data_IF_603221228460
#
_entry.id   IF_603221228460
#
_cell.length_a   1.000
_cell.length_b   1.000
_cell.length_c   1.000
_cell.angle_alpha   90.00
_cell.angle_beta   90.00
_cell.angle_gamma   90.00
#
_symmetry.space_group_name_H-M   'P 1'
#
loop_
_entity.id
_entity.type
_entity.pdbx_description
1 polymer ?
#
# COMPACT_ATOMS: atom_id res chain seq x y z
N UNK A 1 -35.82 -6.89 -40.67
CA UNK A 1 -34.19 -7.42 -39.95
C UNK A 1 -33.40 -6.79 -40.66
N UNK A 2 -32.33 -5.63 -39.93
CA UNK A 2 -31.27 -5.16 -40.59
C UNK A 2 -30.00 -5.38 -39.52
N UNK A 3 -28.91 -6.38 -40.12
CA UNK A 3 -27.83 -6.48 -39.49
C UNK A 3 -26.93 -5.20 -39.35
N UNK A 4 -26.72 -4.52 -38.31
CA UNK A 4 -25.89 -3.33 -38.55
C UNK A 4 -24.73 -4.07 -37.66
N UNK A 5 -23.84 -4.32 -38.34
CA UNK A 5 -22.12 -4.36 -38.80
C UNK A 5 -21.44 -3.70 -37.82
N UNK A 6 -20.98 -4.24 -36.31
CA UNK A 6 -20.16 -3.76 -35.47
C UNK A 6 -18.99 -3.81 -36.38
N UNK A 7 -18.56 -2.26 -36.54
CA UNK A 7 -17.07 -2.13 -37.19
C UNK A 7 -16.15 -2.51 -35.97
N UNK A 8 -15.42 -2.86 -35.48
CA UNK A 8 -14.40 -3.46 -34.76
C UNK A 8 -13.67 -1.89 -35.18
N UNK A 9 -13.35 -1.19 -34.73
CA UNK A 9 -12.28 -0.01 -34.44
C UNK A 9 -11.07 -0.23 -33.93
N UNK A 10 -10.15 -0.47 -34.65
CA UNK A 10 -8.73 -0.86 -34.45
C UNK A 10 -7.97 -0.07 -34.11
N UNK A 11 -7.29 0.07 -32.66
CA UNK A 11 -7.02 1.08 -31.46
C UNK A 11 -5.61 1.12 -32.27
N UNK A 12 -5.23 2.02 -32.77
CA UNK A 12 -3.92 1.78 -33.14
C UNK A 12 -3.04 2.43 -31.71
N UNK A 13 -1.85 1.93 -31.48
CA UNK A 13 -1.08 1.81 -30.40
C UNK A 13 -0.48 2.84 -30.45
N UNK A 14 -0.65 4.22 -29.77
CA UNK A 14 0.17 5.89 -29.90
C UNK A 14 1.17 5.85 -29.01
N UNK A 15 2.39 5.11 -29.22
CA UNK A 15 3.61 5.40 -28.82
C UNK A 15 4.30 6.88 -29.27
N UNK A 16 3.91 7.77 -27.81
CA UNK A 16 4.56 8.93 -28.32
C UNK A 16 5.85 8.85 -27.43
N UNK A 17 6.98 9.83 -28.26
CA UNK A 17 8.30 9.97 -27.71
C UNK A 17 8.15 11.47 -26.92
N UNK A 18 7.98 11.73 -25.61
CA UNK A 18 8.16 12.99 -25.37
C UNK A 18 10.04 13.30 -25.12
N UNK A 19 10.06 14.52 -25.15
CA UNK A 19 11.10 15.62 -25.21
C UNK A 19 11.19 15.54 -23.89
N UNK A 20 12.63 15.68 -22.77
CA UNK A 20 12.66 15.68 -21.51
C UNK A 20 12.31 16.93 -20.69
N UNK A 21 11.12 17.88 -20.82
CA UNK A 21 10.88 18.78 -20.10
C UNK A 21 10.47 17.98 -19.07
N UNK A 22 11.06 18.07 -17.30
CA UNK A 22 10.42 17.88 -16.09
C UNK A 22 9.20 18.54 -16.32
N UNK A 23 8.45 17.24 -15.96
CA UNK A 23 6.64 17.68 -15.41
C UNK A 23 6.77 18.53 -14.53
N UNK A 24 5.68 19.43 -14.74
CA UNK A 24 5.37 20.36 -13.32
C UNK A 24 5.29 19.10 -12.08
N UNK A 25 5.78 19.48 -10.88
CA UNK A 25 5.80 19.12 -9.66
C UNK A 25 5.24 20.04 -8.81
N UNK A 26 4.43 19.88 -7.36
CA UNK A 26 3.68 21.24 -6.85
C UNK A 26 5.28 21.62 -5.33
N UNK A 27 6.36 20.92 -5.94
CA UNK A 27 7.04 20.78 -4.82
C UNK A 27 6.72 20.24 -3.74
N UNK A 28 7.59 19.66 -2.74
CA UNK A 28 7.94 19.70 -0.71
C UNK A 28 8.57 20.31 -0.16
N UNK A 29 7.83 20.61 1.08
CA UNK A 29 8.82 21.49 2.63
C UNK A 29 9.66 20.16 2.56
N UNK A 30 9.35 18.77 2.47
CA UNK A 30 10.29 17.75 3.06
C UNK A 30 11.63 17.26 2.25
N UNK A 31 12.73 17.46 2.34
CA UNK A 31 13.86 16.72 1.99
C UNK A 31 13.89 15.28 0.93
N UNK A 32 13.14 15.06 1.76
CA UNK A 32 12.49 13.42 1.39
C UNK A 32 11.15 12.50 1.34
N UNK A 33 10.78 12.80 0.16
CA UNK A 33 9.59 12.64 0.16
C UNK A 33 9.22 11.77 -1.07
N UNK A 34 7.62 10.57 -0.89
CA UNK A 34 7.61 10.03 -1.88
C UNK A 34 6.89 10.81 -3.05
N UNK A 35 6.95 10.75 -4.37
CA UNK A 35 6.35 11.44 -5.50
C UNK A 35 5.71 10.01 -6.56
N UNK A 36 5.03 10.75 -7.60
CA UNK A 36 4.69 10.27 -8.68
C UNK A 36 4.51 11.27 -9.57
N UNK A 37 4.91 10.68 -10.73
CA UNK A 37 4.35 11.45 -12.16
C UNK A 37 4.41 10.45 -13.16
N UNK A 38 3.04 10.71 -13.63
CA UNK A 38 2.22 9.88 -14.74
C UNK A 38 2.16 10.72 -16.22
N UNK A 39 2.43 10.12 -17.21
CA UNK A 39 1.73 10.54 -18.62
C UNK A 39 0.56 9.91 -18.97
N UNK A 40 -0.52 9.83 -19.44
CA UNK A 40 -1.44 9.59 -19.94
C UNK A 40 -2.19 10.29 -20.91
N UNK A 41 -2.82 9.46 -21.86
CA UNK A 41 -3.81 9.98 -23.03
C UNK A 41 -5.06 9.80 -22.83
N UNK A 42 -6.20 10.38 -22.83
CA UNK A 42 -7.89 10.52 -22.88
C UNK A 42 -7.84 10.54 -23.64
N UNK A 43 -8.87 9.61 -24.31
CA UNK A 43 -10.01 9.74 -25.98
C UNK A 43 -11.22 11.11 -25.84
N UNK A 44 -10.81 12.16 -24.87
CA UNK A 44 -11.38 12.95 -25.34
C UNK A 44 -10.75 14.29 -24.75
N UNK A 45 -11.80 15.37 -25.12
CA UNK A 45 -10.69 16.79 -25.23
C UNK A 45 -10.25 17.46 -23.75
N UNK A 46 -9.69 18.14 -23.58
CA UNK A 46 -8.84 18.18 -21.98
C UNK A 46 -9.67 19.15 -21.12
N UNK A 47 -10.82 19.93 -22.18
CA UNK A 47 -11.94 20.38 -21.10
C UNK A 47 -12.79 19.32 -20.73
N UNK A 48 -12.92 18.43 -21.12
CA UNK A 48 -13.83 17.39 -20.77
C UNK A 48 -13.02 15.95 -20.03
N UNK A 49 -11.86 15.96 -20.25
CA UNK A 49 -11.16 15.39 -18.73
C UNK A 49 -11.12 16.70 -17.52
N UNK A 50 -10.82 17.95 -17.67
CA UNK A 50 -11.15 18.73 -16.50
C UNK A 50 -12.40 18.83 -16.06
N UNK A 51 -13.52 18.62 -16.58
CA UNK A 51 -14.86 18.79 -15.94
C UNK A 51 -14.83 17.38 -15.14
N UNK A 52 -14.77 16.43 -15.74
CA UNK A 52 -14.59 14.95 -15.27
C UNK A 52 -13.43 14.59 -13.33
N UNK A 53 -12.20 15.27 -13.61
CA UNK A 53 -12.08 15.94 -12.33
C UNK A 53 -12.33 16.35 -11.34
N UNK A 54 -12.76 17.50 -11.96
CA UNK A 54 -13.58 18.49 -10.72
C UNK A 54 -15.12 18.32 -10.81
N UNK A 55 -15.60 17.35 -11.40
CA UNK A 55 -16.69 16.58 -10.65
C UNK A 55 -16.82 15.11 -9.89
N UNK A 56 -15.54 15.06 -9.79
CA UNK A 56 -15.02 13.44 -8.65
C UNK A 56 -14.42 14.92 -7.65
N UNK A 57 -13.88 15.66 -7.36
CA UNK A 57 -13.49 16.24 -6.33
C UNK A 57 -14.57 17.47 -5.69
N UNK A 58 -15.83 17.42 -6.89
CA UNK A 58 -17.21 18.09 -5.87
C UNK A 58 -18.20 17.04 -5.43
N UNK A 59 -17.97 15.92 -5.99
CA UNK A 59 -19.53 14.88 -5.49
C UNK A 59 -18.66 14.18 -4.09
N UNK A 60 -17.29 14.14 -3.82
CA UNK A 60 -17.08 13.84 -2.52
C UNK A 60 -17.51 13.38 -1.43
N UNK A 61 -18.22 12.16 -0.95
CA UNK A 61 -19.52 12.16 0.60
C UNK A 61 -20.47 11.85 -0.16
N UNK A 62 -21.05 12.10 -1.56
CA UNK A 62 -22.26 11.89 -2.36
C UNK A 62 -21.95 10.63 -3.24
N UNK A 63 -21.70 11.59 -4.09
CA UNK A 63 -21.88 10.28 -5.37
C UNK A 63 -20.75 10.29 -6.08
N UNK A 64 -19.23 10.16 -5.21
CA UNK A 64 -17.91 9.62 -5.43
C UNK A 64 -17.30 9.38 -4.18
N UNK A 65 -16.43 8.91 -3.95
CA UNK A 65 -15.58 9.03 -2.83
C UNK A 65 -14.31 7.85 -3.64
N UNK A 66 -13.09 8.39 -3.10
CA UNK A 66 -11.45 8.20 -3.23
C UNK A 66 -11.75 6.79 -2.96
N UNK A 67 -11.54 5.90 -3.57
CA UNK A 67 -11.39 4.23 -3.86
C UNK A 67 -10.18 3.73 -3.16
N UNK A 68 -9.19 4.62 -3.28
CA UNK A 68 -8.15 4.14 -2.79
C UNK A 68 -7.71 3.72 -0.90
N UNK A 69 -7.95 4.69 -0.57
CA UNK A 69 -8.13 5.10 0.92
C UNK A 69 -9.44 5.95 1.39
N UNK A 70 -10.22 6.35 0.51
CA UNK A 70 -11.39 7.33 1.36
C UNK A 70 -10.47 8.52 1.85
N UNK A 71 -9.56 9.30 1.12
CA UNK A 71 -9.14 10.47 0.97
C UNK A 71 -9.95 11.28 0.71
N UNK A 72 -9.45 12.86 0.54
CA UNK A 72 -10.42 13.69 0.21
C UNK A 72 -9.38 15.16 -0.57
N UNK A 73 -10.01 15.06 -1.80
CA UNK A 73 -9.39 16.01 -2.59
C UNK A 73 -9.82 17.88 -2.37
N UNK A 74 -9.12 18.54 -2.66
CA UNK A 74 -9.37 19.78 -2.68
C UNK A 74 -8.94 20.35 -4.31
N UNK A 75 -9.35 21.31 -5.02
CA UNK A 75 -8.89 22.22 -5.88
C UNK A 75 -8.66 23.09 -5.33
N UNK A 76 -6.87 23.60 -5.82
CA UNK A 76 -6.37 24.97 -4.61
C UNK A 76 -5.83 26.20 -5.91
N UNK A 77 -6.19 26.06 -6.68
CA UNK A 77 -5.94 26.68 -7.93
C UNK A 77 -6.03 25.93 -9.74
N UNK A 78 -6.55 27.03 -10.54
CA UNK A 78 -6.52 26.83 -11.76
C UNK A 78 -5.85 27.84 -13.03
N UNK A 79 -5.68 27.47 -13.76
CA UNK A 79 -4.70 28.24 -14.75
C UNK A 79 -4.75 28.26 -16.07
N UNK A 80 -4.71 28.64 -17.67
CA UNK A 80 -4.37 28.40 -18.41
C UNK A 80 -3.08 28.79 -19.24
N UNK A 81 -2.37 28.18 -19.83
CA UNK A 81 -1.05 28.84 -20.08
C UNK A 81 -1.31 28.47 -21.90
N UNK A 82 -0.46 29.66 -22.48
CA UNK A 82 -0.37 30.07 -23.93
C UNK A 82 0.42 28.57 -24.27
N UNK A 83 -0.54 28.26 -25.96
CA UNK A 83 -0.29 26.42 -25.90
C UNK A 83 1.32 26.15 -26.36
N UNK A 84 1.87 25.38 -25.94
CA UNK A 84 2.73 24.09 -26.20
C UNK A 84 2.43 23.70 -27.93
N UNK A 85 3.66 23.91 -29.10
CA UNK A 85 4.20 22.85 -29.59
C UNK A 85 4.47 21.41 -29.41
N UNK A 86 4.06 20.59 -29.81
CA UNK A 86 4.52 19.14 -29.64
C UNK A 86 4.33 18.43 -31.19
N UNK A 87 5.12 17.09 -31.12
CA UNK A 87 4.94 16.60 -32.27
C UNK A 87 4.51 15.15 -32.43
N UNK A 88 3.64 14.94 -32.52
CA UNK A 88 2.50 13.37 -32.63
C UNK A 88 3.23 12.82 -33.74
N UNK A 89 4.03 11.91 -34.09
CA UNK A 89 3.85 10.88 -35.29
C UNK A 89 5.14 11.82 -36.40
N UNK A 90 5.58 12.75 -36.17
CA UNK A 90 6.59 13.41 -37.09
C UNK A 90 5.53 14.52 -37.65
N UNK A 91 3.84 14.66 -36.93
CA UNK A 91 3.74 15.74 -37.36
C UNK A 91 3.53 16.88 -36.53
N UNK A 92 3.94 18.02 -36.68
CA UNK A 92 3.49 19.80 -35.40
C UNK A 92 2.14 19.65 -35.04
N UNK A 93 1.79 19.76 -34.10
CA UNK A 93 0.36 19.34 -33.50
C UNK A 93 0.80 21.14 -32.19
N UNK A 94 -0.58 21.77 -32.94
CA UNK A 94 -0.39 22.99 -32.04
C UNK A 94 -1.63 22.79 -31.20
N UNK A 95 -1.26 23.24 -29.94
CA UNK A 95 -1.91 22.77 -28.70
C UNK A 95 -2.99 23.78 -28.20
N UNK A 96 -3.92 24.17 -28.10
CA UNK A 96 -5.07 25.44 -27.88
C UNK A 96 -4.76 25.70 -26.76
N UNK A 97 -3.51 25.78 -26.11
CA UNK A 97 -3.28 25.91 -24.25
C UNK A 97 -3.77 25.40 -23.53
N UNK A 98 -2.13 24.96 -22.78
CA UNK A 98 -2.89 23.82 -21.62
C UNK A 98 -3.48 24.46 -20.28
N UNK A 99 -4.20 23.27 -19.75
CA UNK A 99 -4.97 23.68 -18.40
C UNK A 99 -4.08 23.15 -17.34
N UNK A 100 -3.96 23.59 -16.66
CA UNK A 100 -3.69 23.76 -15.41
C UNK A 100 -4.58 23.55 -14.16
N UNK A 101 -4.21 22.03 -13.25
CA UNK A 101 -5.05 22.52 -12.11
C UNK A 101 -4.28 22.16 -11.13
N UNK A 102 -3.83 23.02 -9.81
CA UNK A 102 -3.49 22.27 -8.65
C UNK A 102 -4.48 22.01 -7.45
N UNK A 103 -4.19 20.71 -7.27
CA UNK A 103 -5.56 20.19 -6.30
C UNK A 103 -4.16 19.67 -5.04
N UNK A 104 -4.90 19.22 -3.81
CA UNK A 104 -4.43 18.66 -2.68
C UNK A 104 -5.75 17.45 -2.65
N UNK A 105 -4.65 16.28 -1.26
CA UNK A 105 -5.85 15.44 -1.22
C UNK A 105 -5.08 14.96 0.42
N UNK A 106 -6.17 14.90 1.13
CA UNK A 106 -6.16 14.56 2.72
C UNK A 106 -6.12 13.35 2.86
N UNK A 107 -5.45 12.35 3.02
CA UNK A 107 -5.78 11.03 3.62
C UNK A 107 -7.06 11.05 4.85
N UNK A 108 -7.48 9.26 4.70
CA UNK A 108 -8.93 9.43 5.63
C UNK A 108 -8.52 9.86 6.94
N UNK A 109 -7.54 9.49 7.39
CA UNK A 109 -6.92 9.95 8.63
C UNK A 109 -6.76 11.20 9.15
N UNK A 110 -6.69 12.21 8.04
CA UNK A 110 -6.42 13.00 8.39
C UNK A 110 -4.52 13.48 8.17
N UNK A 111 -3.82 12.37 8.39
CA UNK A 111 -2.61 12.64 8.95
C UNK A 111 -1.29 13.13 7.57
N UNK A 112 -1.74 13.14 6.32
CA UNK A 112 -0.99 12.50 5.46
C UNK A 112 -1.76 13.77 4.26
N UNK A 113 -0.68 14.96 4.04
CA UNK A 113 -1.30 15.56 2.57
C UNK A 113 -0.02 15.39 1.33
N UNK A 114 -0.88 14.98 0.50
CA UNK A 114 -0.04 15.50 -1.10
C UNK A 114 -0.74 16.71 -1.38
N UNK A 115 0.10 17.62 -2.26
CA UNK A 115 -0.27 18.01 -3.34
C UNK A 115 0.06 17.63 -4.67
N UNK A 116 -0.74 17.80 -5.52
CA UNK A 116 -0.86 17.42 -6.98
C UNK A 116 -1.05 18.26 -8.05
N UNK A 117 -0.46 18.39 -9.52
CA UNK A 117 -0.46 19.31 -10.28
C UNK A 117 -0.51 18.56 -11.46
N UNK A 118 -1.66 18.98 -12.29
CA UNK A 118 -2.43 18.28 -13.64
C UNK A 118 -2.02 19.43 -14.65
N UNK A 119 -1.35 19.11 -16.00
CA UNK A 119 -1.28 19.91 -16.98
C UNK A 119 -2.13 19.25 -18.24
N UNK A 120 -2.99 19.64 -18.65
CA UNK A 120 -3.72 19.15 -19.97
C UNK A 120 -3.85 19.79 -21.32
N UNK A 121 -3.05 18.92 -21.82
CA UNK A 121 -2.93 19.43 -23.30
C UNK A 121 -3.80 18.80 -24.20
N UNK A 122 -4.59 19.77 -25.65
CA UNK A 122 -5.43 19.47 -25.76
C UNK A 122 -4.73 18.82 -27.66
N UNK A 123 -4.90 17.58 -27.34
CA UNK A 123 -4.37 16.40 -28.87
C UNK A 123 -5.18 16.62 -29.81
N UNK A 124 -5.91 17.64 -30.37
CA UNK A 124 -6.54 17.69 -31.54
C UNK A 124 -8.10 17.25 -30.62
N UNK A 125 -8.71 15.65 -30.96
CA UNK A 125 -10.01 15.49 -30.27
C UNK A 125 -9.44 14.51 -28.95
N UNK A 126 -8.49 14.48 -28.55
CA UNK A 126 -8.11 13.85 -27.03
C UNK A 126 -7.12 14.89 -26.12
N UNK A 127 -6.95 14.25 -25.47
CA UNK A 127 -6.57 14.90 -24.11
C UNK A 127 -5.00 14.31 -23.10
N UNK A 128 -3.75 15.26 -23.91
CA UNK A 128 -2.11 14.54 -22.63
C UNK A 128 -2.54 14.97 -21.61
N UNK A 129 -2.64 14.05 -20.55
CA UNK A 129 -2.39 14.24 -19.12
C UNK A 129 -0.98 14.07 -18.50
N UNK A 130 -0.47 15.14 -18.39
CA UNK A 130 0.89 15.26 -17.51
C UNK A 130 0.45 16.28 -15.96
N UNK A 131 0.60 14.55 -14.94
CA UNK A 131 0.62 14.69 -13.85
C UNK A 131 1.75 14.28 -12.32
N UNK A 132 1.91 15.32 -11.42
CA UNK A 132 2.90 14.49 -10.62
C UNK A 132 2.17 14.76 -8.86
N UNK A 133 2.23 13.86 -8.41
CA UNK A 133 1.90 14.37 -6.55
C UNK A 133 3.12 13.87 -5.63
N UNK A 134 3.12 15.09 -5.06
CA UNK A 134 4.30 15.15 -3.88
C UNK A 134 3.69 14.93 -2.66
N UNK A 135 3.95 14.07 -1.64
CA UNK A 135 4.09 14.00 -0.12
C UNK A 135 4.64 15.16 0.28
N UNK A 136 3.52 16.47 0.90
CA UNK A 136 4.11 17.49 1.44
C UNK A 136 4.91 17.38 2.78
N UNK A 137 5.03 15.68 3.84
CA UNK A 137 5.92 15.40 4.87
C UNK A 137 6.67 14.11 4.35
N UNK A 138 7.47 13.98 5.40
CA UNK A 138 8.41 13.13 4.64
C UNK A 138 7.40 11.43 5.49
N UNK A 139 8.09 11.05 3.13
CA UNK A 139 7.81 9.65 3.09
C UNK A 139 9.28 8.49 1.84
N UNK A 140 9.21 7.89 2.66
CA UNK A 140 9.79 6.95 1.42
C UNK A 140 9.11 5.85 1.05
N UNK A 141 8.31 5.34 1.17
CA UNK A 141 7.57 4.13 0.68
C UNK A 141 5.85 4.87 1.24
N UNK A 142 5.49 5.00 -0.33
CA UNK A 142 4.04 5.66 -0.24
C UNK A 142 2.81 4.34 -0.43
N UNK A 143 3.20 3.49 -1.06
CA UNK A 143 2.21 1.92 -1.64
C UNK A 143 1.53 2.58 -3.01
N UNK A 144 2.18 3.11 -3.63
CA UNK A 144 1.62 3.79 -4.51
C UNK A 144 0.17 5.03 -4.58
N UNK A 145 0.28 5.53 -3.25
CA UNK A 145 -0.66 6.44 -3.17
C UNK A 145 -0.67 7.68 -3.48
N UNK A 146 1.00 8.51 -3.79
CA UNK A 146 0.88 9.62 -5.17
C UNK A 146 0.95 9.13 -6.14
N UNK A 147 0.89 7.52 -6.73
CA UNK A 147 0.30 7.05 -7.96
C UNK A 147 -1.30 7.12 -8.18
N UNK A 148 -1.73 6.83 -7.29
CA UNK A 148 -3.16 6.46 -7.26
C UNK A 148 -3.77 8.16 -6.54
N UNK A 149 -3.40 9.12 -6.03
CA UNK A 149 -4.09 10.39 -6.05
C UNK A 149 -4.39 10.92 -7.25
N UNK A 150 -3.33 10.41 -8.08
CA UNK A 150 -3.00 10.86 -9.63
C UNK A 150 -4.03 10.42 -10.53
N UNK A 151 -4.43 8.90 -10.42
CA UNK A 151 -5.03 7.91 -11.15
C UNK A 151 -6.72 8.09 -11.17
N UNK A 152 -6.91 8.09 -9.76
CA UNK A 152 -8.13 7.96 -9.15
C UNK A 152 -9.13 9.58 -9.80
N UNK A 153 -8.08 10.57 -10.15
CA UNK A 153 -9.15 11.87 -10.57
C UNK A 153 -9.50 11.32 -12.33
N UNK A 154 -8.82 10.44 -13.28
CA UNK A 154 -8.72 10.55 -14.40
C UNK A 154 -8.92 9.32 -15.12
N UNK A 155 -8.98 8.23 -14.36
CA UNK A 155 -9.36 6.37 -14.50
C UNK A 155 -10.65 6.68 -15.69
N UNK A 156 -11.25 5.50 -15.94
CA UNK A 156 -11.89 5.60 -16.78
C UNK A 156 -12.96 4.35 -16.18
N UNK A 157 -14.27 4.09 -16.56
CA UNK A 157 -14.95 2.78 -16.03
C UNK A 157 -14.30 1.49 -16.40
N UNK A 158 -13.70 1.23 -17.57
CA UNK A 158 -12.91 0.40 -18.19
C UNK A 158 -11.65 -0.33 -17.15
N UNK A 159 -11.19 1.11 -16.69
CA UNK A 159 -10.22 0.68 -15.35
C UNK A 159 -10.66 0.08 -13.85
N UNK A 160 -12.10 0.16 -13.91
CA UNK A 160 -13.13 -0.22 -12.69
C UNK A 160 -13.51 1.23 -12.05
N UNK A 161 -13.12 2.20 -12.39
CA UNK A 161 -13.63 3.28 -11.69
C UNK A 161 -14.61 3.81 -12.00
N UNK A 162 -15.64 4.74 -10.98
CA UNK A 162 -16.86 5.37 -11.24
C UNK A 162 -16.55 7.02 -11.64
N UNK A 163 -17.25 6.56 -12.45
CA UNK A 163 -17.73 8.27 -13.25
C UNK A 163 -18.16 8.79 -12.88
N UNK A 164 -18.18 10.53 -12.44
CA UNK A 164 -19.29 11.23 -12.34
C UNK A 164 -20.23 11.95 -13.47
N UNK A 165 -18.89 12.52 -14.18
CA UNK A 165 -19.28 12.81 -15.24
C UNK A 165 -19.63 12.89 -16.78
N UNK A 166 -18.08 12.46 -17.43
CA UNK A 166 -17.24 12.24 -18.25
C UNK A 166 -16.91 10.80 -18.34
N UNK A 167 -16.84 9.72 -19.40
CA UNK A 167 -16.36 8.33 -19.01
C UNK A 167 -15.39 8.45 -20.33
N UNK A 168 -14.61 8.03 -20.86
CA UNK A 168 -13.18 8.20 -21.76
C UNK A 168 -12.17 7.08 -21.45
N UNK A 169 -12.05 6.74 -22.59
CA UNK A 169 -10.78 5.26 -22.45
C UNK A 169 -9.39 6.09 -22.35
N UNK A 170 -8.72 5.79 -21.52
CA UNK A 170 -7.46 6.19 -20.88
C UNK A 170 -6.12 5.10 -20.97
N UNK A 171 -5.07 5.75 -21.62
CA UNK A 171 -3.87 4.82 -21.55
C UNK A 171 -2.64 5.69 -20.82
N UNK A 172 -1.99 4.97 -20.05
CA UNK A 172 -0.68 5.63 -19.36
C UNK A 172 0.06 5.32 -20.07
N UNK A 173 1.11 6.00 -20.44
CA UNK A 173 2.39 5.99 -21.29
C UNK A 173 3.80 5.18 -20.57
N UNK A 174 3.66 6.55 -19.26
CA UNK A 174 4.55 6.75 -18.66
C UNK A 174 4.26 6.91 -17.08
N UNK A 175 4.67 6.11 -15.82
CA UNK A 175 4.57 6.02 -14.86
C UNK A 175 5.94 5.95 -13.85
N UNK A 176 6.10 6.88 -13.40
CA UNK A 176 7.84 7.56 -12.61
C UNK A 176 7.32 7.99 -11.40
N UNK A 177 7.93 6.62 -10.40
CA UNK A 177 7.54 7.04 -8.83
C UNK A 177 9.45 7.69 -8.43
N UNK A 178 8.93 8.35 -6.94
CA UNK A 178 10.44 8.10 -6.54
C UNK A 178 10.82 6.71 -5.86
N UNK A 179 12.27 6.36 -5.46
CA UNK A 179 12.81 5.41 -5.06
C UNK A 179 11.71 5.31 -4.08
N UNK A 180 11.78 3.76 -3.64
CA UNK A 180 10.70 2.85 -2.67
C UNK A 180 9.36 3.56 -2.78
N UNK A 181 8.47 3.91 -3.47
CA UNK A 181 7.27 4.49 -4.11
C UNK A 181 7.00 3.54 -4.93
N UNK A 182 5.50 3.08 -4.65
CA UNK A 182 4.50 2.36 -5.67
C UNK A 182 4.20 3.15 -6.93
N UNK A 183 3.92 1.98 -7.43
CA UNK A 183 3.25 2.46 -8.95
C UNK A 183 2.12 1.02 -9.76
N UNK A 184 1.73 0.91 -8.78
CA UNK A 184 0.83 -0.81 -8.75
C UNK A 184 -0.90 0.18 -8.90
N UNK A 185 -1.69 0.05 -10.55
CA UNK A 185 -2.85 0.55 -10.41
C UNK A 185 -3.65 -0.67 -9.94
N UNK A 186 -3.31 -1.71 -9.71
CA UNK A 186 -4.55 -2.36 -8.67
C UNK A 186 -4.62 -1.79 -6.92
N UNK A 187 -3.72 -1.43 -6.80
CA UNK A 187 -3.56 -1.00 -5.35
C UNK A 187 -4.67 0.62 -5.39
N UNK A 188 -4.71 1.08 -6.28
CA UNK A 188 -5.37 2.18 -6.35
C UNK A 188 -7.23 2.12 -6.10
N UNK A 189 -7.27 0.85 -6.57
CA UNK A 189 -9.20 0.35 -6.54
C UNK A 189 -9.26 -0.45 -5.28
N UNK A 190 -9.19 -0.05 -3.91
CA UNK A 190 -8.80 -0.80 -2.60
C UNK A 190 -10.50 -0.88 -1.85
N UNK A 191 -11.19 -1.99 -2.49
CA UNK A 191 -12.68 -1.75 -1.71
C UNK A 191 -12.73 -2.15 -0.72
N UNK A 192 -13.06 -0.72 -0.54
CA UNK A 192 -13.76 -0.02 0.81
C UNK A 192 -15.61 -1.05 0.63
N UNK A 193 -15.66 -2.03 1.04
CA UNK A 193 -16.71 -2.41 1.91
C UNK A 193 -16.18 -1.92 3.24
N UNK A 194 -17.29 -0.83 3.50
CA UNK A 194 -17.05 -0.85 5.15
C UNK A 194 -17.10 -2.04 6.00
N UNK A 195 -16.05 -2.62 5.93
CA UNK A 195 -15.42 -3.83 6.85
C UNK A 195 -15.75 -2.86 8.41
N UNK A 196 -16.55 -3.35 8.90
CA UNK A 196 -16.38 -3.38 10.36
C UNK A 196 -15.36 -4.67 10.52
N UNK A 197 -14.05 -4.76 10.66
CA UNK A 197 -12.99 -5.51 10.00
C UNK A 197 -13.34 -6.79 11.58
N UNK A 198 -14.08 -7.98 10.84
CA UNK A 198 -14.35 -9.12 11.48
C UNK A 198 -12.71 -9.31 12.40
N UNK A 199 -13.25 -9.59 13.66
CA UNK A 199 -11.12 -10.25 14.78
C UNK A 199 -11.04 -11.42 13.78
N UNK A 200 -11.65 -11.81 12.71
CA UNK A 200 -11.12 -13.06 12.44
C UNK A 200 -10.31 -12.37 10.96
N UNK A 201 -10.50 -11.39 10.43
CA UNK A 201 -10.03 -11.43 8.90
C UNK A 201 -8.50 -10.29 9.67
N UNK A 202 -8.51 -9.59 10.81
CA UNK A 202 -7.50 -8.83 11.47
C UNK A 202 -6.32 -9.96 12.40
N UNK A 203 -7.05 -11.38 12.02
CA UNK A 203 -5.73 -12.18 13.10
C UNK A 203 -5.19 -13.06 11.77
N UNK A 204 -6.13 -13.13 10.62
CA UNK A 204 -5.23 -13.69 9.75
C UNK A 204 -3.84 -12.86 8.94
N UNK A 205 -4.22 -11.77 8.56
CA UNK A 205 -3.63 -10.40 8.12
C UNK A 205 -2.32 -10.05 9.11
N UNK A 206 -2.66 -10.56 10.12
CA UNK A 206 -1.91 -10.11 11.10
C UNK A 206 -1.23 -11.65 11.15
N UNK A 207 -1.09 -12.55 11.02
CA UNK A 207 -0.74 -14.20 11.18
C UNK A 207 -0.09 -13.77 10.07
N UNK A 208 -0.25 -13.53 8.63
CA UNK A 208 0.65 -12.97 7.79
C UNK A 208 1.60 -12.07 7.55
N UNK A 209 1.88 -11.05 8.36
CA UNK A 209 2.83 -10.33 8.67
C UNK A 209 3.76 -11.04 9.32
N UNK A 210 3.15 -11.29 10.54
CA UNK A 210 4.17 -12.55 11.20
C UNK A 210 5.21 -13.35 10.38
N UNK A 211 4.46 -14.08 9.98
CA UNK A 211 4.78 -15.41 8.67
C UNK A 211 5.70 -14.72 8.48
N UNK A 212 5.52 -13.95 6.92
CA UNK A 212 6.12 -12.97 6.38
C UNK A 212 8.07 -12.80 7.04
N UNK A 213 7.70 -12.01 8.09
CA UNK A 213 8.50 -11.50 9.09
C UNK A 213 9.36 -12.64 9.53
N UNK A 214 8.97 -13.50 10.04
CA UNK A 214 9.64 -14.88 10.78
C UNK A 214 10.51 -15.38 9.52
N UNK A 215 9.69 -15.86 8.42
CA UNK A 215 10.59 -16.61 7.35
C UNK A 215 11.66 -16.33 6.55
N UNK A 216 11.09 -14.84 6.39
CA UNK A 216 12.38 -14.22 4.83
C UNK A 216 13.22 -13.22 6.19
N UNK A 217 13.27 -12.70 7.32
CA UNK A 217 13.64 -11.66 7.90
C UNK A 217 13.98 -11.81 9.09
N UNK A 218 15.01 -12.66 9.39
CA UNK A 218 15.61 -12.91 10.73
C UNK A 218 15.98 -12.22 11.43
N UNK A 219 15.89 -12.28 12.56
CA UNK A 219 16.55 -11.23 13.82
C UNK A 219 17.64 -11.31 14.29
N UNK A 220 18.33 -10.28 14.12
CA UNK A 220 20.12 -10.17 14.40
C UNK A 220 19.96 -9.78 16.16
N UNK A 221 20.82 -10.84 16.59
CA UNK A 221 21.11 -10.88 18.03
C UNK A 221 21.72 -10.13 18.74
N UNK A 222 22.30 -8.65 18.00
CA UNK A 222 22.56 -7.62 18.73
C UNK A 222 22.01 -6.96 18.73
N UNK A 223 20.81 -6.56 17.58
CA UNK A 223 19.87 -5.27 17.90
C UNK A 223 18.58 -6.10 18.41
N UNK A 224 18.17 -7.24 18.18
CA UNK A 224 16.66 -7.74 18.54
C UNK A 224 15.87 -7.21 17.51
N UNK A 225 16.11 -7.07 16.30
CA UNK A 225 15.51 -6.38 15.28
C UNK A 225 15.75 -6.96 14.07
N UNK A 226 14.45 -7.14 13.28
CA UNK A 226 14.94 -7.76 12.06
C UNK A 226 15.50 -6.15 11.04
N UNK A 227 16.48 -6.92 10.53
CA UNK A 227 16.94 -5.75 9.66
C UNK A 227 15.96 -5.04 8.87
N UNK A 228 15.99 -3.92 8.89
CA UNK A 228 15.26 -3.01 7.87
C UNK A 228 14.96 -2.86 6.46
N UNK A 229 16.04 -3.24 5.95
CA UNK A 229 16.21 -3.36 4.35
C UNK A 229 15.86 -4.80 4.41
N UNK A 230 15.82 -5.74 4.73
CA UNK A 230 15.35 -7.27 4.58
C UNK A 230 13.84 -7.08 4.94
N UNK A 231 12.86 -5.94 5.65
CA UNK A 231 11.32 -6.02 5.85
C UNK A 231 11.17 -5.31 5.08
N UNK A 232 11.83 -4.43 4.25
CA UNK A 232 11.31 -3.57 3.05
C UNK A 232 11.57 -4.51 1.34
N UNK A 233 12.68 -5.08 1.47
CA UNK A 233 12.59 -6.16 0.82
C UNK A 233 11.64 -7.74 0.17
N UNK A 234 11.45 -8.03 1.63
CA UNK A 234 11.09 -9.76 1.51
C UNK A 234 9.03 -9.58 2.02
N UNK A 235 9.29 -8.30 3.09
CA UNK A 235 8.03 -8.58 3.68
C UNK A 235 7.04 -6.88 3.69
N UNK A 236 7.76 -6.15 2.57
CA UNK A 236 6.55 -4.75 2.92
C UNK A 236 5.56 -4.80 1.94
N UNK A 237 5.04 -5.70 1.41
CA UNK A 237 3.49 -5.76 1.36
C UNK A 237 2.80 -6.35 2.29
N UNK A 238 2.69 -7.22 3.38
CA UNK A 238 2.34 -7.75 4.33
C UNK A 238 2.41 -6.50 5.45
N UNK A 239 3.74 -6.10 5.62
CA UNK A 239 3.98 -4.92 6.85
C UNK A 239 2.78 -3.59 6.54
N UNK A 240 2.89 -3.35 4.82
CA UNK A 240 2.33 -2.36 4.57
C UNK A 240 0.51 -2.35 5.90
N UNK A 241 0.06 -3.34 6.09
CA UNK A 241 -1.30 -3.25 6.74
C UNK A 241 -1.03 -2.68 8.13
N UNK A 242 -0.06 -3.30 8.74
CA UNK A 242 0.34 -2.85 10.09
C UNK A 242 0.79 -1.42 10.15
N UNK A 243 1.12 -0.42 8.96
CA UNK A 243 1.04 0.79 8.91
C UNK A 243 0.28 1.62 8.75
N UNK A 244 -1.39 0.86 9.10
CA UNK A 244 -2.49 1.40 8.62
C UNK A 244 -3.45 0.77 9.96
N UNK A 245 -2.84 -0.70 10.23
CA UNK A 245 -3.89 -1.25 11.51
C UNK A 245 -3.07 -0.52 12.79
N UNK A 246 -3.91 -0.33 13.50
CA UNK A 246 -3.90 0.09 15.28
C UNK A 246 -2.83 -1.05 15.74
N UNK A 247 -3.72 -2.31 15.35
CA UNK A 247 -3.66 -3.59 16.77
C UNK A 247 -2.32 -3.89 15.86
N UNK A 248 -2.43 -4.34 14.98
CA UNK A 248 -0.89 -5.00 14.41
C UNK A 248 0.04 -3.91 14.65
N UNK A 249 0.58 -2.51 14.46
CA UNK A 249 1.49 -1.58 14.39
C UNK A 249 1.82 -1.90 16.36
N UNK A 250 0.99 -2.09 17.58
CA UNK A 250 0.90 -1.84 18.53
C UNK A 250 1.42 -3.82 19.30
N UNK A 251 1.01 -4.67 18.47
CA UNK A 251 1.67 -5.91 18.79
C UNK A 251 2.92 -5.80 18.15
N UNK A 252 3.65 -5.13 16.97
CA UNK A 252 4.56 -5.03 16.74
C UNK A 252 5.80 -4.49 17.71
N UNK A 253 5.04 -3.46 18.09
CA UNK A 253 5.97 -2.50 18.97
C UNK A 253 5.44 -3.57 20.41
N UNK A 254 5.23 -4.01 21.15
CA UNK A 254 4.75 -4.69 22.04
C UNK A 254 6.08 -6.15 21.74
N UNK A 255 5.95 -6.57 20.85
CA UNK A 255 7.44 -7.68 20.34
C UNK A 255 8.49 -7.05 20.29
N UNK A 256 9.21 -5.87 19.77
CA UNK A 256 10.29 -5.52 20.32
C UNK A 256 10.24 -5.08 21.08
N UNK A 257 9.55 -4.45 22.18
CA UNK A 257 9.66 -4.03 23.48
C UNK A 257 9.90 -5.35 24.67
N UNK A 258 9.51 -6.63 23.86
CA UNK A 258 9.85 -7.51 24.96
C UNK A 258 11.58 -8.29 24.76
N UNK A 259 11.36 -8.09 23.38
CA UNK A 259 12.83 -8.25 22.76
C UNK A 259 13.90 -7.45 23.16
N UNK A 260 13.71 -6.45 23.17
CA UNK A 260 14.83 -5.31 23.55
C UNK A 260 15.80 -5.65 24.39
N UNK A 261 15.86 -6.32 25.47
CA UNK A 261 16.61 -6.30 26.47
C UNK A 261 17.21 -7.86 26.56
N UNK A 262 17.26 -7.87 25.55
CA UNK A 262 18.04 -9.52 25.57
C UNK A 262 18.88 -9.33 24.40
N UNK A 263 19.15 -7.84 23.65
CA UNK A 263 20.18 -7.18 22.80
C UNK A 263 21.30 -6.98 23.40
N UNK A 264 22.71 -8.03 22.73
CA UNK A 264 23.99 -8.01 23.16
C UNK A 264 24.02 -8.98 24.13
N UNK A 265 23.18 -9.83 25.07
CA UNK A 265 23.35 -11.12 25.96
C UNK A 265 23.11 -12.19 25.25
N UNK A 266 24.01 -13.49 25.66
CA UNK A 266 24.19 -14.59 25.46
C UNK A 266 22.26 -14.72 25.51
N UNK A 267 21.56 -14.46 26.14
CA UNK A 267 19.86 -14.70 26.22
C UNK A 267 19.28 -14.54 25.00
N UNK A 268 20.05 -13.72 24.01
CA UNK A 268 19.55 -12.99 22.80
C UNK A 268 20.01 -14.08 21.77
N UNK A 269 20.97 -14.70 21.90
CA UNK A 269 21.09 -15.97 20.98
C UNK A 269 20.70 -17.21 21.20
N UNK A 270 20.34 -17.72 22.23
CA UNK A 270 19.13 -18.52 22.56
C UNK A 270 17.82 -17.91 22.10
N UNK A 271 17.46 -16.80 22.33
CA UNK A 271 15.98 -16.92 21.56
C UNK A 271 15.92 -16.86 20.28
N UNK A 272 17.20 -16.34 19.60
CA UNK A 272 17.47 -16.40 17.93
C UNK A 272 17.05 -17.71 17.70
N UNK A 273 17.88 -18.83 18.56
CA UNK A 273 18.34 -20.01 17.88
C UNK A 273 16.84 -20.85 17.98
N UNK A 274 15.83 -20.43 19.67
CA UNK A 274 14.50 -21.08 19.29
C UNK A 274 13.67 -20.70 18.38
N UNK A 275 13.61 -19.55 18.55
CA UNK A 275 12.88 -19.10 16.95
C UNK A 275 13.25 -19.21 15.96
N UNK A 276 14.60 -19.53 15.32
CA UNK A 276 14.98 -20.33 14.01
C UNK A 276 14.36 -21.53 14.03
N UNK A 277 14.84 -22.54 14.68
CA UNK A 277 13.86 -24.28 14.65
C UNK A 277 12.45 -24.05 14.84
N UNK A 278 11.88 -23.42 15.22
CA UNK A 278 10.57 -22.99 15.25
C UNK A 278 10.40 -22.46 13.77
N UNK A 279 10.55 -21.46 13.36
CA UNK A 279 10.37 -21.03 11.94
C UNK A 279 10.89 -22.33 10.94
N UNK A 280 11.89 -23.28 11.27
CA UNK A 280 12.09 -24.46 10.39
C UNK A 280 11.23 -25.47 10.69
N UNK A 281 10.50 -25.75 11.86
CA UNK A 281 10.26 -27.09 11.93
C UNK A 281 8.63 -27.15 12.05
N UNK A 282 8.32 -25.95 12.66
CA UNK A 282 7.06 -25.70 13.31
C UNK A 282 5.84 -24.67 12.37
N UNK A 283 5.70 -24.92 11.20
CA UNK A 283 5.23 -23.55 10.24
C UNK A 283 3.46 -23.57 10.95
N UNK A 284 2.71 -22.88 10.63
CA UNK A 284 1.58 -22.22 10.57
C UNK A 284 1.44 -21.44 12.00
N UNK A 285 0.72 -20.68 12.46
CA UNK A 285 0.09 -19.75 13.28
C UNK A 285 -1.26 -19.83 13.92
N UNK A 286 -1.32 -19.77 15.18
CA UNK A 286 -0.25 -20.07 16.49
C UNK A 286 -0.11 -21.37 15.86
N UNK A 287 1.94 -21.07 16.62
CA UNK A 287 2.82 -22.71 16.57
C UNK A 287 2.29 -23.58 17.77
N UNK A 288 2.27 -24.61 16.81
CA UNK A 288 1.69 -25.82 17.89
C UNK A 288 2.73 -25.90 18.76
N UNK A 289 2.20 -26.44 20.52
CA UNK A 289 3.00 -26.39 21.48
C UNK A 289 3.51 -28.08 20.87
N UNK A 290 2.85 -28.98 20.41
CA UNK A 290 3.40 -30.15 20.61
C UNK A 290 4.31 -30.26 19.29
N UNK A 291 4.36 -29.42 18.56
CA UNK A 291 5.49 -29.06 17.35
C UNK A 291 6.97 -28.88 18.16
N UNK A 292 6.61 -27.74 18.59
CA UNK A 292 8.00 -26.74 19.54
C UNK A 292 8.56 -27.94 20.28
N UNK A 293 7.67 -29.07 21.07
CA UNK A 293 8.31 -29.85 22.51
C UNK A 293 8.98 -30.83 21.22
N UNK A 294 8.48 -31.34 20.40
CA UNK A 294 9.04 -32.94 19.29
C UNK A 294 9.86 -32.23 18.77
N UNK A 295 10.21 -31.08 17.90
CA UNK A 295 11.34 -30.60 16.79
C UNK A 295 12.56 -29.64 17.29
N UNK A 296 11.83 -28.73 18.35
CA UNK A 296 12.70 -27.85 18.92
C UNK A 296 12.87 -27.78 20.41
N UNK A 297 12.25 -28.40 20.88
CA UNK A 297 12.59 -28.84 22.49
C UNK A 297 14.30 -28.64 23.23
N UNK A 298 14.97 -28.67 22.41
CA UNK A 298 16.32 -28.56 22.81
C UNK A 298 16.83 -27.09 23.00
N UNK A 299 16.47 -26.20 21.65
CA UNK A 299 16.69 -24.80 21.60
C UNK A 299 15.37 -24.23 22.66
N UNK A 300 14.36 -24.62 22.79
CA UNK A 300 13.33 -23.74 23.18
C UNK A 300 14.05 -24.10 25.12
N UNK A 301 14.26 -25.40 25.51
CA UNK A 301 14.93 -26.01 26.89
C UNK A 301 16.07 -24.83 27.00
N UNK A 302 17.10 -24.26 26.19
CA UNK A 302 18.23 -23.53 26.36
C UNK A 302 17.46 -22.29 26.62
N UNK A 303 16.62 -21.48 26.27
CA UNK A 303 16.04 -20.33 25.95
C UNK A 303 15.43 -20.09 28.10
N UNK A 304 14.64 -21.31 28.33
CA UNK A 304 13.81 -21.27 29.54
C UNK A 304 14.91 -21.22 30.58
N UNK A 305 15.98 -22.43 30.59
CA UNK A 305 16.83 -21.71 31.52
C UNK A 305 17.74 -20.75 31.73
N UNK A 306 17.69 -19.90 30.92
CA UNK A 306 17.98 -18.17 30.67
C UNK A 306 17.16 -17.48 30.87
N UNK A 307 17.01 -17.07 32.35
CA UNK A 307 15.95 -15.78 33.16
C UNK A 307 15.59 -14.92 31.91
N UNK A 308 15.99 -14.05 31.53
CA UNK A 308 15.85 -13.07 30.17
C UNK A 308 15.11 -13.34 28.76
N UNK A 309 15.77 -14.80 28.24
CA UNK A 309 15.28 -15.46 27.41
C UNK A 309 13.63 -15.93 27.72
N UNK A 310 13.15 -16.82 29.21
CA UNK A 310 11.90 -16.60 29.56
C UNK A 310 11.24 -15.89 29.29
N UNK A 311 11.71 -14.57 29.85
CA UNK A 311 10.85 -13.34 30.36
C UNK A 311 10.69 -12.91 28.56
N UNK A 312 11.49 -12.63 27.80
CA UNK A 312 11.32 -12.20 26.72
C UNK A 312 10.08 -13.34 25.53
N UNK A 313 10.05 -14.66 26.12
CA UNK A 313 9.07 -15.42 25.28
C UNK A 313 7.42 -14.93 26.12
N UNK A 314 7.80 -15.23 27.45
CA UNK A 314 6.59 -14.86 28.21
C UNK A 314 5.60 -13.37 27.76
N UNK A 315 7.15 -12.59 27.50
CA UNK A 315 6.76 -10.68 27.17
C UNK A 315 5.83 -11.00 25.74
N UNK A 316 6.42 -11.75 24.80
CA UNK A 316 6.12 -11.89 23.55
C UNK A 316 4.85 -12.73 23.23
N UNK A 317 4.60 -14.00 23.84
CA UNK A 317 3.16 -14.29 24.03
C UNK A 317 1.71 -13.18 24.47
N UNK A 318 2.09 -12.73 25.27
CA UNK A 318 1.45 -11.53 25.57
C UNK A 318 1.18 -10.17 24.62
N UNK A 319 1.74 -10.19 23.73
CA UNK A 319 1.75 -8.96 22.59
C UNK A 319 0.67 -9.60 21.46
N UNK A 320 0.30 -10.76 21.35
CA UNK A 320 -1.10 -10.90 20.74
C UNK A 320 -2.54 -10.03 21.19
N UNK A 321 -2.93 -9.71 19.66
CA UNK A 321 -4.37 -9.28 20.56
C UNK A 321 -5.11 -9.91 21.10
N UNK A 322 -5.98 -9.51 22.11
CA UNK A 322 -7.28 -10.75 22.64
C UNK A 322 -7.99 -11.16 21.64
N UNK A 323 -8.49 -10.43 20.26
CA UNK A 323 -9.24 -10.54 19.24
C UNK A 323 -8.75 -11.22 18.38
N UNK A 324 -7.47 -11.72 18.22
CA UNK A 324 -6.78 -12.52 17.48
C UNK A 324 -6.58 -13.92 18.25
N UNK A 325 -5.79 -13.74 19.59
CA UNK A 325 -6.20 -14.66 20.98
C UNK A 325 -7.47 -15.47 20.44
N UNK A 326 -8.41 -14.75 20.40
CA UNK A 326 -9.73 -15.30 20.99
C UNK A 326 -10.43 -15.88 19.61
N UNK A 327 -10.30 -15.33 18.47
CA UNK A 327 -10.22 -16.15 17.16
C UNK A 327 -9.73 -17.33 16.45
N UNK A 328 -8.19 -17.55 16.90
CA UNK A 328 -7.42 -18.33 16.95
C UNK A 328 -7.85 -19.75 18.11
N UNK A 329 -8.63 -19.34 19.32
CA UNK A 329 -8.90 -20.25 19.76
C UNK A 329 -10.24 -20.84 19.66
N UNK A 330 -11.42 -20.09 19.01
CA UNK A 330 -12.32 -20.30 18.41
C UNK A 330 -12.06 -21.50 16.38
N UNK A 331 -11.15 -20.46 15.74
CA UNK A 331 -10.78 -21.93 14.59
C UNK A 331 -9.77 -22.80 14.87
N UNK A 332 -9.78 -23.02 16.17
CA UNK A 332 -9.30 -24.44 16.50
C UNK A 332 -10.11 -25.38 17.17
N UNK A 333 -11.17 -24.66 17.91
CA UNK A 333 -12.80 -25.43 18.04
C UNK A 333 -13.23 -26.15 16.72
N UNK A 334 -13.05 -25.56 15.21
CA UNK A 334 -14.40 -26.29 14.43
C UNK A 334 -13.23 -27.35 14.12
N UNK A 335 -12.00 -26.83 13.97
CA UNK A 335 -11.33 -28.70 13.57
C UNK A 335 -11.19 -29.20 14.32
N UNK A 336 -11.95 -30.58 14.61
CA UNK A 336 -11.96 -31.53 15.50
C UNK A 336 -11.77 -31.86 16.69
N UNK A 337 -12.22 -32.59 17.46
CA UNK A 337 -12.40 -33.19 19.18
C UNK A 337 -10.42 -33.28 19.38
N UNK A 338 -9.86 -32.63 19.64
CA UNK A 338 -8.93 -33.03 20.94
C UNK A 338 -8.08 -31.98 21.37
N UNK A 339 -8.53 -30.59 21.63
CA UNK A 339 -7.50 -29.67 22.77
C UNK A 339 -8.48 -29.04 23.95
N UNK A 340 -9.18 -29.74 24.87
CA UNK A 340 -9.84 -28.74 25.94
C UNK A 340 -9.56 -28.67 27.43
N UNK A 341 -8.29 -29.34 27.27
CA UNK A 341 -7.48 -28.89 28.49
C UNK A 341 -5.96 -28.80 27.87
N UNK A 342 -5.04 -27.33 27.89
CA UNK A 342 -4.47 -26.94 27.67
C UNK A 342 -4.04 -25.44 26.95
N UNK A 343 -4.34 -24.72 27.03
CA UNK A 343 -4.41 -23.20 26.18
C UNK A 343 -3.92 -22.77 27.75
N UNK A 344 -2.29 -23.19 27.85
CA UNK A 344 -2.05 -22.48 29.33
C UNK A 344 -0.16 -22.63 29.10
N UNK A 345 0.20 -23.40 27.93
CA UNK A 345 1.09 -24.26 28.27
C UNK A 345 2.68 -23.84 26.84
N UNK A 346 2.61 -22.63 26.95
CA UNK A 346 3.44 -22.24 25.48
C UNK A 346 3.56 -20.22 25.82
N UNK A 347 3.73 -19.89 27.68
CA UNK A 347 3.96 -20.00 28.30
C UNK A 347 5.49 -20.85 28.30
N UNK A 348 6.24 -21.48 27.45
CA UNK A 348 7.54 -21.62 27.86
C UNK A 348 8.85 -21.59 26.42
#
# INVERSE_FOLDING_TARGET
MARRSMAVASVAAFMATVSEGRMKCPGSPSWIHAKAEVQAFASLPCASVKEEILARVSAQGQDWHDPHNGGTYKLLGESKSGGSTYTILGQPSSGTGNLELELSRTTANGKYMDKMVFTLTDLNTDCMIEACSESQVTSVADFSTNYCNLRMLYCSSADGCKTVKNDFAVEETEVTPSIGAGKDPKACLVKKELRVASPVDAAEDIGDVLTCVSANCPMDPVSMIPSTLCLLQNCFSKLSYCAVDEACRNMLLCQQKCTSPLAKLTDGEHFVAANACVQQHCPGFPVSTTCVAMHCGSQASECTHHEKCRQGLECADGCLPHSVAGAIFKAAQSGGHAAKEGVHILTL
#
